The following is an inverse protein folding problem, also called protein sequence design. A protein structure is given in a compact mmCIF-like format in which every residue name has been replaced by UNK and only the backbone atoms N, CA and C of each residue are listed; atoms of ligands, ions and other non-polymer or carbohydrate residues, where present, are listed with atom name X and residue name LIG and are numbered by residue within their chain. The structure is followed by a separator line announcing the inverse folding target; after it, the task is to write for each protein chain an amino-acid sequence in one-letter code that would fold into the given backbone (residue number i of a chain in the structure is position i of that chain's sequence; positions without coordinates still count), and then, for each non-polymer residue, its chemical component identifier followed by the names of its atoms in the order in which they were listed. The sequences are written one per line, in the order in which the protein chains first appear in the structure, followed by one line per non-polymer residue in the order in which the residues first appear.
data_IF_837515838140
#
_entry.id   IF_837515838140
#
_cell.length_a   1.000
_cell.length_b   1.000
_cell.length_c   1.000
_cell.angle_alpha   90.00
_cell.angle_beta   90.00
_cell.angle_gamma   90.00
#
_symmetry.space_group_name_H-M   'P 1'
#
loop_
_entity.id
_entity.type
_entity.pdbx_description
1 polymer ?
#
# COMPACT_ATOMS: atom_id res chain seq x y z
N UNK A 1 28.78 0.82 3.44
CA UNK A 1 28.00 1.27 3.06
C UNK A 1 26.58 0.78 3.01
N UNK A 2 25.65 0.50 3.43
CA UNK A 2 24.39 0.09 3.39
C UNK A 2 23.18 1.19 2.78
N UNK A 3 22.61 0.63 2.21
CA UNK A 3 21.19 1.29 1.65
C UNK A 3 19.36 1.22 2.29
N UNK A 4 18.45 1.37 2.24
CA UNK A 4 17.47 1.04 2.44
C UNK A 4 16.39 1.60 1.49
N UNK A 5 15.70 0.52 0.87
CA UNK A 5 15.05 0.83 -0.33
C UNK A 5 13.24 1.19 0.66
N UNK A 6 12.80 2.34 0.47
CA UNK A 6 11.27 2.79 1.05
C UNK A 6 10.86 2.66 -0.07
N UNK A 7 9.05 2.35 0.03
CA UNK A 7 8.30 2.65 -0.91
C UNK A 7 7.13 2.49 -0.25
N UNK A 8 5.79 3.39 -0.95
CA UNK A 8 4.71 3.20 -0.32
C UNK A 8 3.73 2.00 -1.12
N UNK A 9 3.02 2.15 -1.21
CA UNK A 9 1.67 1.00 -0.87
C UNK A 9 0.93 1.02 -2.57
N UNK A 10 1.39 2.46 -2.94
CA UNK A 10 1.02 2.24 -4.89
C UNK A 10 2.25 1.43 -5.96
N UNK A 11 3.52 1.30 -5.42
CA UNK A 11 4.45 0.73 -6.13
C UNK A 11 3.87 -0.78 -6.79
N UNK A 12 2.47 -1.36 -6.18
CA UNK A 12 2.19 -2.66 -6.39
C UNK A 12 3.36 -3.67 -6.85
N UNK A 13 3.88 -3.64 -5.75
CA UNK A 13 4.92 -4.86 -4.50
C UNK A 13 4.13 -5.54 -3.73
N UNK A 14 4.18 -6.83 -3.80
CA UNK A 14 3.50 -7.57 -3.04
C UNK A 14 4.24 -7.75 -2.03
N UNK A 15 3.41 -7.97 -0.87
CA UNK A 15 4.00 -7.72 0.80
C UNK A 15 4.64 -8.64 1.04
N UNK A 16 4.56 -10.26 0.60
CA UNK A 16 5.86 -10.86 0.81
C UNK A 16 6.85 -10.40 0.15
N UNK A 17 7.01 -9.86 -1.49
CA UNK A 17 8.04 -9.68 -2.15
C UNK A 17 8.76 -8.34 -1.47
N UNK A 18 8.37 -7.62 -0.73
CA UNK A 18 9.17 -6.93 -0.07
C UNK A 18 9.72 -7.06 0.88
N UNK A 19 8.98 -8.39 1.76
CA UNK A 19 9.34 -8.60 3.04
C UNK A 19 10.78 -9.52 2.02
N UNK A 20 10.59 -10.35 1.44
CA UNK A 20 11.82 -11.33 0.77
C UNK A 20 12.84 -10.25 1.08
N UNK A 21 13.03 -8.80 0.00
CA UNK A 21 13.60 -7.69 -0.32
C UNK A 21 14.44 -7.14 0.80
N UNK A 22 13.45 -7.30 1.69
CA UNK A 22 14.10 -5.91 2.59
C UNK A 22 13.04 -4.18 2.69
N UNK A 23 12.19 -4.30 1.72
CA UNK A 23 12.20 -3.39 1.60
C UNK A 23 10.55 -2.64 2.71
N UNK A 24 10.88 -1.90 2.81
CA UNK A 24 9.80 -1.03 3.50
C UNK A 24 8.56 -0.44 3.03
N UNK A 25 7.52 -0.73 3.37
CA UNK A 25 6.67 -0.09 2.58
C UNK A 25 5.42 0.82 3.77
N UNK A 26 5.11 1.74 3.15
CA UNK A 26 4.53 3.09 4.05
C UNK A 26 3.16 2.81 3.30
N UNK A 27 1.96 2.22 4.16
CA UNK A 27 1.04 2.08 4.09
C UNK A 27 0.10 3.79 3.28
N UNK A 28 -0.41 3.94 2.51
CA UNK A 28 -1.11 5.02 2.29
C UNK A 28 -2.89 4.79 2.58
N UNK A 29 -3.55 5.74 3.26
CA UNK A 29 -4.44 5.58 3.93
C UNK A 29 -5.70 6.71 2.48
N UNK A 30 -6.64 5.74 1.84
CA UNK A 30 -7.89 6.60 0.96
C UNK A 30 -8.69 6.78 2.58
N UNK A 31 -9.68 8.26 2.00
CA UNK A 31 -10.63 8.28 2.56
C UNK A 31 -11.84 8.49 0.94
N UNK A 32 -12.94 7.98 1.36
CA UNK A 32 -13.86 7.34 0.40
C UNK A 32 -15.29 8.35 0.59
N UNK A 33 -15.94 9.22 0.11
CA UNK A 33 -17.30 10.26 1.04
C UNK A 33 -17.11 10.82 2.46
N UNK A 34 -16.03 10.83 2.74
CA UNK A 34 -15.89 11.14 4.21
C UNK A 34 -15.77 10.22 5.29
N UNK A 35 -16.48 8.46 4.95
CA UNK A 35 -15.55 7.35 5.97
C UNK A 35 -14.09 6.88 5.85
N UNK A 36 -14.05 6.69 7.35
CA UNK A 36 -12.58 6.44 7.66
C UNK A 36 -11.74 5.79 6.97
N UNK A 37 -10.31 5.99 6.75
CA UNK A 37 -9.58 5.37 6.07
C UNK A 37 -9.22 4.19 5.91
N UNK A 38 -9.56 3.21 4.49
CA UNK A 38 -9.20 1.88 4.48
C UNK A 38 -8.50 1.26 4.32
N UNK A 39 -7.97 0.60 5.71
CA UNK A 39 -6.96 -0.18 5.57
C UNK A 39 -6.59 -1.35 4.75
N UNK A 40 -5.07 -1.65 3.92
CA UNK A 40 -4.77 -2.18 3.19
C UNK A 40 -5.65 -3.56 3.02
N UNK A 41 -5.41 -4.23 4.03
CA UNK A 41 -6.05 -5.82 4.86
C UNK A 41 -7.51 -5.68 4.45
N UNK A 42 -8.37 -4.57 5.04
CA UNK A 42 -9.44 -4.15 3.79
C UNK A 42 -10.26 -3.21 2.81
N UNK A 43 -9.24 -2.62 1.86
CA UNK A 43 -9.20 -2.36 0.87
C UNK A 43 -9.15 -3.82 -0.26
N UNK A 44 -8.83 -4.78 -0.17
CA UNK A 44 -9.13 -6.13 -1.11
C UNK A 44 -11.05 -5.96 -1.61
N UNK A 45 -11.07 -5.24 -2.22
CA UNK A 45 -12.65 -5.67 -3.31
C UNK A 45 -13.24 -4.22 -3.36
N UNK A 46 -13.21 -3.52 -2.77
CA UNK A 46 -13.39 -2.21 -3.49
C UNK A 46 -12.99 -2.00 -4.36
N UNK A 47 -13.41 -2.21 -5.55
CA UNK A 47 -12.82 -1.38 -6.88
C UNK A 47 -12.81 0.22 -6.37
N UNK A 48 -12.10 0.80 -6.17
CA UNK A 48 -12.09 1.78 -6.25
C UNK A 48 -11.47 2.54 -7.52
N UNK A 49 -12.65 2.75 -7.73
CA UNK A 49 -13.06 3.50 -9.62
C UNK A 49 -11.82 4.65 -9.83
N UNK A 50 -10.85 5.32 -8.73
CA UNK A 50 -10.06 6.82 -8.73
C UNK A 50 -8.76 5.99 -9.20
N UNK A 51 -8.26 4.82 -9.68
CA UNK A 51 -7.14 4.74 -10.28
C UNK A 51 -7.56 3.33 -11.02
N UNK A 52 -8.81 3.57 -12.41
CA UNK A 52 -8.53 3.25 -13.28
C UNK A 52 -8.55 4.01 -14.46
#
# INVERSE_FOLDING_TARGET
MSFAIITDSTSGISPARAQELGIYVIPLHVIIEGEEPLDQVQASSRRCSIFA
#
